data_IF_920563265077
#
_entry.id   IF_920563265077
#
_cell.length_a   1.000
_cell.length_b   1.000
_cell.length_c   1.000
_cell.angle_alpha   90.00
_cell.angle_beta   90.00
_cell.angle_gamma   90.00
#
_symmetry.space_group_name_H-M   'P 1'
#
loop_
_entity.id
_entity.type
_entity.pdbx_description
1 polymer ?
#
# COMPACT_ATOMS: atom_id res chain seq x y z
N UNK A 1 -42.53 1.37 8.92
CA UNK A 1 -41.92 0.51 8.62
C UNK A 1 -41.00 -0.36 9.66
N UNK A 2 -41.36 -1.95 9.90
CA UNK A 2 -40.16 -2.30 10.86
C UNK A 2 -39.10 -2.45 10.27
N UNK A 3 -38.49 -2.10 11.08
CA UNK A 3 -36.81 -2.62 10.75
C UNK A 3 -36.87 -4.02 10.24
N UNK A 4 -35.90 -4.10 9.63
CA UNK A 4 -35.27 -5.38 8.73
C UNK A 4 -34.72 -5.83 9.86
N UNK A 5 -34.88 -6.78 10.56
CA UNK A 5 -33.19 -7.36 11.86
C UNK A 5 -32.39 -7.71 10.60
N UNK A 6 -31.01 -7.00 10.86
CA UNK A 6 -30.31 -8.18 9.27
C UNK A 6 -29.76 -9.24 9.74
N UNK A 7 -30.76 -10.76 9.65
CA UNK A 7 -29.44 -11.72 9.83
C UNK A 7 -29.00 -11.86 8.35
N UNK A 8 -27.49 -11.91 8.94
CA UNK A 8 -26.83 -11.84 7.60
C UNK A 8 -27.07 -12.98 6.67
N UNK A 9 -27.48 -12.67 5.21
CA UNK A 9 -26.93 -13.40 3.93
C UNK A 9 -26.23 -14.35 4.11
N UNK A 10 -26.72 -15.63 3.10
CA UNK A 10 -25.57 -16.97 3.01
C UNK A 10 -24.27 -16.66 2.18
N UNK A 11 -24.13 -15.60 1.50
CA UNK A 11 -23.21 -14.92 0.47
C UNK A 11 -22.10 -14.23 2.41
N UNK A 12 -22.79 -13.36 2.77
CA UNK A 12 -22.56 -12.83 3.90
C UNK A 12 -21.40 -13.67 5.46
N UNK A 13 -22.00 -14.92 5.14
CA UNK A 13 -21.30 -16.22 6.27
C UNK A 13 -20.72 -16.70 5.49
N UNK A 14 -20.75 -17.01 4.27
CA UNK A 14 -19.49 -17.34 3.63
C UNK A 14 -18.34 -16.64 3.42
N UNK A 15 -18.34 -15.02 3.81
CA UNK A 15 -17.38 -14.20 3.56
C UNK A 15 -16.80 -14.34 4.80
N UNK A 16 -17.27 -14.79 5.94
CA UNK A 16 -16.61 -14.57 7.50
C UNK A 16 -16.02 -16.25 7.25
N UNK A 17 -16.39 -17.04 6.80
CA UNK A 17 -15.86 -18.18 7.07
C UNK A 17 -14.84 -18.54 6.04
N UNK A 18 -14.97 -17.86 4.87
CA UNK A 18 -13.41 -17.62 4.41
C UNK A 18 -12.57 -17.33 4.81
N UNK A 19 -12.63 -15.86 5.31
CA UNK A 19 -11.50 -15.25 6.08
C UNK A 19 -11.16 -15.97 7.38
N UNK A 20 -11.75 -16.49 8.14
CA UNK A 20 -11.79 -17.17 9.24
C UNK A 20 -10.71 -18.29 8.72
N UNK A 21 -11.08 -19.13 7.17
CA UNK A 21 -10.16 -19.88 7.12
C UNK A 21 -8.40 -19.39 6.44
N UNK A 22 -8.67 -18.23 6.20
CA UNK A 22 -7.61 -17.84 6.00
C UNK A 22 -6.51 -17.60 6.89
N UNK A 23 -7.63 -17.25 8.10
CA UNK A 23 -6.70 -16.54 9.27
C UNK A 23 -6.17 -17.96 9.99
N UNK A 24 -7.18 -19.25 10.16
CA UNK A 24 -6.35 -20.08 10.92
C UNK A 24 -5.70 -21.02 10.02
N UNK A 25 -5.68 -21.41 8.92
CA UNK A 25 -4.51 -21.61 8.44
C UNK A 25 -3.07 -20.90 7.66
N UNK A 26 -3.06 -19.71 8.22
CA UNK A 26 -1.79 -18.71 8.42
C UNK A 26 -1.83 -18.56 6.72
N UNK A 27 -2.47 -18.27 5.99
CA UNK A 27 -2.29 -18.07 4.89
C UNK A 27 -2.05 -16.69 4.42
N UNK A 28 -0.55 -16.63 3.40
CA UNK A 28 0.13 -15.23 3.43
C UNK A 28 -0.37 -15.00 1.97
N UNK A 29 -0.13 -13.68 1.75
CA UNK A 29 -0.32 -12.97 0.57
C UNK A 29 0.13 -13.74 -0.55
N UNK A 30 -0.38 -13.81 -1.70
CA UNK A 30 0.23 -14.71 -2.98
C UNK A 30 -0.17 -16.02 -2.56
N UNK A 31 -0.54 -16.48 -1.02
CA UNK A 31 -1.42 -18.20 -1.47
C UNK A 31 -2.65 -18.37 -2.28
N UNK A 32 -2.84 -19.33 -2.28
CA UNK A 32 -3.81 -19.78 -3.29
C UNK A 32 -5.13 -20.46 -2.21
N UNK A 33 -6.34 -20.36 -2.57
CA UNK A 33 -7.29 -20.45 -1.81
C UNK A 33 -7.77 -21.84 -2.08
N UNK A 34 -8.84 -22.72 -1.58
CA UNK A 34 -9.19 -23.77 -2.13
C UNK A 34 -10.52 -23.45 -3.28
N UNK A 35 -10.58 -24.09 -4.30
CA UNK A 35 -11.31 -24.21 -5.60
C UNK A 35 -12.62 -23.60 -4.87
N UNK A 36 -13.52 -23.39 -5.91
CA UNK A 36 -15.19 -22.92 -5.66
C UNK A 36 -15.71 -24.38 -5.41
N UNK A 37 -15.35 -25.42 -5.59
CA UNK A 37 -15.85 -27.17 -5.11
C UNK A 37 -15.51 -27.59 -3.84
N UNK A 38 -14.39 -26.89 -3.54
CA UNK A 38 -14.01 -27.76 -2.15
C UNK A 38 -14.12 -26.39 -1.40
N UNK A 39 -14.48 -25.01 -1.40
CA UNK A 39 -14.99 -24.55 -0.59
C UNK A 39 -16.62 -24.55 -0.18
N UNK A 40 -17.32 -25.16 -1.62
CA UNK A 40 -18.71 -25.24 -1.72
C UNK A 40 -18.59 -27.00 -0.34
N UNK A 41 -17.99 -27.36 -0.77
CA UNK A 41 -17.73 -28.89 0.45
C UNK A 41 -17.72 -28.63 1.67
N UNK A 42 -17.08 -27.70 2.20
CA UNK A 42 -16.12 -27.02 3.42
C UNK A 42 -17.51 -26.45 4.17
N UNK A 43 -18.59 -25.52 3.26
CA UNK A 43 -19.23 -24.69 3.98
C UNK A 43 -20.38 -25.09 4.03
N UNK A 44 -20.83 -25.85 2.96
CA UNK A 44 -22.07 -26.71 2.80
C UNK A 44 -23.29 -25.64 2.21
N UNK A 45 -22.84 -25.19 1.53
CA UNK A 45 -23.25 -24.10 0.44
C UNK A 45 -23.30 -24.12 -0.76
N UNK A 46 -24.53 -23.53 -1.83
CA UNK A 46 -24.28 -23.56 -2.97
C UNK A 46 -23.37 -22.86 -3.90
N UNK A 47 -22.88 -23.23 -4.91
CA UNK A 47 -22.38 -22.56 -6.47
C UNK A 47 -21.78 -21.21 -6.17
N UNK A 48 -23.89 -20.62 -6.37
CA UNK A 48 -23.85 -19.05 -6.22
C UNK A 48 -23.29 -18.64 -4.63
N UNK A 49 -23.31 -18.93 -4.14
CA UNK A 49 -23.05 -18.74 -2.47
C UNK A 49 -21.79 -18.00 -2.36
N UNK A 50 -21.08 -19.43 -2.94
CA UNK A 50 -19.34 -19.17 -2.89
C UNK A 50 -18.92 -18.25 -3.80
N UNK A 51 -19.89 -18.17 -5.03
CA UNK A 51 -19.10 -16.91 -6.04
C UNK A 51 -19.60 -15.70 -5.62
N UNK A 52 -20.76 -15.47 -5.19
CA UNK A 52 -20.88 -14.02 -4.33
C UNK A 52 -19.86 -13.89 -3.33
N UNK A 53 -19.82 -14.70 -2.77
CA UNK A 53 -18.76 -14.48 -1.61
C UNK A 53 -17.60 -14.18 -1.93
N UNK A 54 -16.80 -14.77 -3.06
CA UNK A 54 -15.65 -14.25 -3.58
C UNK A 54 -15.30 -13.18 -4.30
N UNK A 55 -16.57 -12.54 -4.76
CA UNK A 55 -16.65 -11.46 -6.02
C UNK A 55 -16.45 -10.56 -4.66
N UNK A 56 -17.58 -10.74 -3.63
CA UNK A 56 -17.39 -9.74 -2.53
C UNK A 56 -15.91 -9.25 -1.79
N UNK A 57 -15.50 -11.15 -1.75
CA UNK A 57 -13.58 -10.61 -1.23
C UNK A 57 -12.74 -9.88 -2.10
N UNK A 58 -13.38 -9.95 -3.52
CA UNK A 58 -12.35 -9.34 -4.57
C UNK A 58 -12.53 -8.13 -4.21
N UNK A 59 -13.74 -7.38 -4.43
CA UNK A 59 -14.20 -5.80 -4.03
C UNK A 59 -13.82 -5.45 -2.62
N UNK A 60 -13.47 -6.13 -1.47
CA UNK A 60 -13.04 -5.37 -0.80
C UNK A 60 -11.31 -6.26 -0.57
N UNK A 61 -11.29 -6.24 -1.87
CA UNK A 61 -9.15 -6.51 -1.61
C UNK A 61 -8.71 -7.45 -0.66
N UNK A 62 -9.65 -8.28 -0.44
CA UNK A 62 -9.17 -9.75 0.60
C UNK A 62 -8.29 -10.45 -0.80
N UNK A 63 -8.68 -10.88 -1.52
CA UNK A 63 -8.51 -11.71 -2.47
C UNK A 63 -8.30 -11.41 -3.83
N UNK A 64 -7.69 -12.04 -4.49
CA UNK A 64 -7.09 -11.76 -6.08
C UNK A 64 -7.83 -13.30 -6.73
N UNK A 65 -8.96 -12.56 -8.08
CA UNK A 65 -9.39 -13.79 -9.00
C UNK A 65 -8.55 -13.87 -9.88
N UNK A 66 -7.55 -14.54 -10.23
CA UNK A 66 -7.05 -14.86 -11.29
C UNK A 66 -7.87 -16.01 -12.24
N UNK A 67 -8.32 -15.26 -13.22
CA UNK A 67 -9.07 -16.55 -14.53
C UNK A 67 -8.39 -17.75 -14.81
N UNK A 68 -9.33 -18.94 -14.51
CA UNK A 68 -8.22 -19.76 -15.23
C UNK A 68 -7.45 -20.62 -14.12
N UNK A 69 -6.88 -19.69 -13.43
CA UNK A 69 -5.92 -19.74 -12.27
C UNK A 69 -6.72 -20.42 -11.01
N UNK A 70 -7.44 -19.66 -10.15
CA UNK A 70 -7.83 -19.83 -9.35
C UNK A 70 -8.19 -18.61 -8.25
N UNK A 71 -8.50 -18.65 -7.26
CA UNK A 71 -8.52 -17.24 -6.50
C UNK A 71 -7.14 -17.66 -5.27
N UNK A 72 -6.23 -16.16 -5.15
CA UNK A 72 -5.39 -15.97 -4.27
C UNK A 72 -5.68 -14.64 -3.03
N UNK A 73 -4.92 -15.16 -1.77
CA UNK A 73 -5.27 -13.68 -0.89
C UNK A 73 -4.24 -13.19 -1.74
N UNK A 74 -4.73 -11.54 -1.54
CA UNK A 74 -3.54 -10.54 -2.20
C UNK A 74 -2.78 -9.73 -1.68
N UNK A 75 -1.79 -9.06 -2.23
CA UNK A 75 -0.92 -8.82 -1.46
C UNK A 75 -1.00 -8.00 -0.45
N UNK A 76 -1.90 -7.14 -0.30
CA UNK A 76 -2.60 -5.87 0.86
C UNK A 76 -3.67 -6.66 0.72
N UNK A 77 -3.99 -7.65 1.88
CA UNK A 77 -5.61 -7.96 2.19
C UNK A 77 -5.81 -6.85 3.07
N UNK A 78 -7.48 -6.57 2.50
CA UNK A 78 -8.45 -5.64 2.91
C UNK A 78 -7.97 -4.00 2.28
N UNK A 79 -7.48 -3.72 1.63
CA UNK A 79 -7.08 -2.57 0.49
C UNK A 79 -7.75 -3.05 -1.06
N UNK A 80 -8.92 -1.97 -1.42
CA UNK A 80 -9.32 -2.35 -2.67
C UNK A 80 -8.58 -1.64 -3.70
N UNK A 81 -8.69 -1.52 -4.47
CA UNK A 81 -8.20 -0.87 -5.69
C UNK A 81 -8.66 0.88 -5.76
N UNK A 82 -9.44 0.87 -5.36
CA UNK A 82 -9.70 2.29 -4.98
C UNK A 82 -10.64 2.91 -3.68
N UNK A 83 -9.89 2.86 -2.84
CA UNK A 83 -10.13 2.56 -1.61
C UNK A 83 -10.13 4.27 -0.72
N UNK A 84 -10.01 5.17 -1.64
CA UNK A 84 -10.49 6.65 -1.23
C UNK A 84 -11.17 7.25 -2.49
N UNK A 85 -11.99 6.71 -3.40
CA UNK A 85 -12.23 7.07 -4.33
C UNK A 85 -12.30 7.66 -5.60
N UNK A 86 -11.02 7.88 -5.99
CA UNK A 86 -10.36 8.76 -6.91
C UNK A 86 -10.39 8.46 -8.22
N UNK A 87 -11.39 7.37 -8.24
CA UNK A 87 -11.50 6.92 -9.91
C UNK A 87 -12.35 8.08 -10.82
N UNK A 88 -12.83 9.05 -9.81
CA UNK A 88 -13.84 9.68 -10.52
C UNK A 88 -13.28 11.32 -10.69
N UNK A 89 -11.84 11.31 -10.08
CA UNK A 89 -11.38 12.98 -10.14
C UNK A 89 -10.67 13.32 -11.09
N UNK A 90 -11.33 14.04 -11.59
CA UNK A 90 -10.55 14.76 -13.13
C UNK A 90 -9.20 15.17 -12.67
N UNK A 91 -9.36 16.09 -11.70
CA UNK A 91 -8.15 16.72 -11.10
C UNK A 91 -6.81 16.16 -10.70
N UNK A 92 -6.26 15.33 -10.81
CA UNK A 92 -5.14 14.43 -10.78
C UNK A 92 -4.12 14.98 -10.12
N UNK A 93 -3.46 16.37 -10.38
CA UNK A 93 -2.63 17.70 -9.82
C UNK A 93 -3.28 17.66 -8.35
N UNK A 94 -4.26 18.00 -8.00
CA UNK A 94 -4.97 18.21 -6.99
C UNK A 94 -5.04 17.08 -6.02
N UNK A 95 -5.30 16.11 -6.47
CA UNK A 95 -4.60 14.43 -5.92
C UNK A 95 -3.75 14.33 -5.43
N UNK A 96 -2.67 14.42 -6.29
CA UNK A 96 -1.08 13.95 -5.87
C UNK A 96 -0.96 14.98 -4.87
N UNK A 97 -0.99 16.72 -5.01
CA UNK A 97 -1.08 17.70 -4.05
C UNK A 97 -1.30 17.25 -2.69
N UNK A 98 -2.69 16.91 -2.59
CA UNK A 98 -3.53 16.21 -0.84
C UNK A 98 -2.67 15.20 -0.76
N UNK A 99 -2.17 13.97 -1.62
CA UNK A 99 -1.50 12.86 -1.08
C UNK A 99 -0.49 13.57 -0.18
N UNK A 100 0.60 13.97 -1.27
CA UNK A 100 2.16 14.87 -0.67
C UNK A 100 1.90 15.19 0.71
N UNK A 101 0.49 16.39 1.09
CA UNK A 101 0.28 16.94 2.15
C UNK A 101 -0.34 16.29 3.47
N UNK A 102 -0.55 14.91 3.22
CA UNK A 102 -1.01 14.05 4.21
C UNK A 102 0.53 13.44 4.23
N UNK A 103 0.79 13.14 3.57
CA UNK A 103 2.42 12.58 3.96
C UNK A 103 3.13 13.43 4.43
N UNK A 104 3.34 14.55 4.32
CA UNK A 104 4.87 15.56 5.35
C UNK A 104 3.57 15.51 6.65
N UNK A 105 2.39 15.27 6.88
CA UNK A 105 1.99 15.33 8.46
C UNK A 105 2.06 14.04 9.08
N UNK A 106 2.24 13.25 8.17
CA UNK A 106 2.81 11.67 8.98
C UNK A 106 4.12 11.33 8.90
N UNK A 107 4.69 11.31 8.19
CA UNK A 107 6.09 10.50 7.52
C UNK A 107 7.28 10.99 8.28
N UNK A 108 7.78 12.12 8.53
CA UNK A 108 7.83 12.56 9.23
C UNK A 108 8.08 12.34 10.78
N UNK A 109 7.07 12.04 11.32
CA UNK A 109 6.70 11.29 12.35
C UNK A 109 6.76 10.00 12.76
N UNK A 110 6.31 9.50 11.41
CA UNK A 110 6.72 8.12 11.46
C UNK A 110 7.91 7.40 11.74
N UNK A 111 8.92 7.72 10.55
CA UNK A 111 10.13 7.35 10.42
C UNK A 111 10.87 7.51 12.04
N UNK A 112 10.29 8.06 13.19
CA UNK A 112 11.25 8.47 14.41
C UNK A 112 10.79 6.75 15.03
N UNK A 113 9.93 6.34 14.97
CA UNK A 113 9.53 5.17 15.30
C UNK A 113 9.56 3.92 14.37
N UNK A 114 9.99 3.72 12.58
CA UNK A 114 11.12 3.09 11.97
C UNK A 114 12.18 2.93 12.40
N UNK A 115 12.92 3.81 13.01
CA UNK A 115 14.30 3.67 13.48
C UNK A 115 14.59 2.82 14.42
N UNK A 116 13.76 3.23 15.49
CA UNK A 116 13.40 1.96 17.18
C UNK A 116 13.06 0.60 16.58
N UNK A 117 12.22 0.50 15.32
CA UNK A 117 11.80 -1.32 15.06
C UNK A 117 12.94 -1.47 13.75
N UNK A 118 13.77 -1.15 13.18
CA UNK A 118 14.64 -1.26 12.24
C UNK A 118 15.11 -2.57 12.61
N UNK A 119 15.22 -3.32 11.26
CA UNK A 119 16.47 -4.86 11.45
C UNK A 119 17.47 -4.31 10.74
N UNK A 120 18.65 -5.16 10.92
CA UNK A 120 19.53 -4.90 9.53
C UNK A 120 19.42 -5.58 8.37
N UNK A 121 17.95 -6.52 8.07
CA UNK A 121 17.75 -6.95 6.99
C UNK A 121 17.03 -5.97 6.22
N UNK A 122 16.17 -5.44 7.16
CA UNK A 122 15.25 -4.16 6.46
C UNK A 122 15.95 -2.59 6.33
N UNK A 123 17.01 -2.61 6.71
CA UNK A 123 17.83 -1.40 6.54
C UNK A 123 18.42 -1.76 5.31
N UNK A 124 18.80 -2.67 4.79
CA UNK A 124 19.66 -3.50 3.55
C UNK A 124 18.92 -3.17 3.03
N UNK A 125 17.30 -3.44 2.80
CA UNK A 125 16.22 -3.36 1.78
C UNK A 125 16.24 -2.43 1.70
N UNK A 126 16.19 -1.33 2.44
CA UNK A 126 15.95 -0.02 2.47
C UNK A 126 17.00 0.87 2.02
N UNK A 127 18.19 0.16 1.96
CA UNK A 127 19.11 0.57 1.59
C UNK A 127 19.29 0.39 -0.41
N UNK A 128 19.43 -0.94 -0.66
CA UNK A 128 19.32 -1.47 -1.98
C UNK A 128 17.96 -0.56 -2.82
N UNK A 129 16.85 -0.34 -2.42
CA UNK A 129 15.65 0.53 -2.86
C UNK A 129 16.31 2.03 -3.22
N UNK A 130 16.82 2.68 -2.31
CA UNK A 130 17.31 3.91 -2.60
C UNK A 130 18.25 3.52 -3.84
N UNK A 131 19.33 2.85 -3.65
CA UNK A 131 20.72 2.38 -5.03
C UNK A 131 19.66 2.23 -6.37
N UNK A 132 18.62 1.47 -6.30
CA UNK A 132 17.32 0.98 -7.24
C UNK A 132 17.08 2.40 -8.22
N UNK A 133 16.47 3.09 -6.90
CA UNK A 133 15.98 4.72 -7.43
C UNK A 133 17.00 5.53 -7.70
N UNK A 134 18.37 5.50 -7.38
CA UNK A 134 19.01 6.24 -8.12
C UNK A 134 19.58 5.76 -9.76
N UNK A 135 19.70 4.48 -9.59
CA UNK A 135 19.95 3.95 -10.90
C UNK A 135 19.20 4.01 -11.87
N UNK A 136 17.75 3.87 -12.16
CA UNK A 136 16.39 4.34 -12.87
C UNK A 136 17.01 5.64 -13.07
N UNK A 137 16.96 6.58 -12.09
CA UNK A 137 17.02 7.73 -12.30
C UNK A 137 18.65 8.34 -13.57
N UNK A 138 19.22 7.51 -13.16
CA UNK A 138 20.59 8.14 -14.07
C UNK A 138 20.43 7.70 -15.26
N UNK A 139 19.65 6.85 -15.77
CA UNK A 139 18.66 5.70 -16.92
C UNK A 139 18.04 6.73 -17.18
N UNK A 140 17.13 7.44 -16.77
CA UNK A 140 16.13 8.33 -17.74
C UNK A 140 14.46 7.22 -17.36
N UNK A 141 14.53 5.74 -16.76
CA UNK A 141 13.74 4.95 -15.92
C UNK A 141 13.02 6.39 -15.54
N UNK A 142 11.47 5.69 -15.09
CA UNK A 142 10.26 5.31 -14.42
C UNK A 142 11.13 4.52 -13.03
N UNK A 143 10.53 5.21 -11.95
CA UNK A 143 11.18 4.54 -10.31
C UNK A 143 9.96 4.92 -9.55
N UNK A 144 8.45 5.31 -10.10
CA UNK A 144 7.56 5.20 -9.10
C UNK A 144 7.26 3.71 -8.39
N UNK A 145 7.22 3.05 -8.47
CA UNK A 145 6.97 1.63 -7.77
C UNK A 145 8.09 1.40 -6.63
N UNK A 146 9.27 1.64 -6.95
CA UNK A 146 10.39 1.63 -6.03
C UNK A 146 10.38 2.78 -5.13
N UNK A 147 9.70 3.86 -5.53
CA UNK A 147 9.47 5.18 -4.27
C UNK A 147 8.49 4.73 -3.41
N UNK A 148 7.23 4.23 -4.01
CA UNK A 148 6.29 4.03 -3.73
C UNK A 148 6.83 2.33 -2.17
N UNK A 149 7.74 1.78 -2.76
CA UNK A 149 8.08 0.42 -2.00
C UNK A 149 8.87 1.65 -0.93
N UNK A 150 9.86 2.32 -1.22
CA UNK A 150 11.01 2.80 -0.02
C UNK A 150 9.93 3.56 0.79
N UNK A 151 8.97 4.50 0.88
CA UNK A 151 8.06 4.54 2.01
C UNK A 151 6.99 3.57 2.23
N UNK A 152 6.88 2.93 1.96
CA UNK A 152 5.69 2.14 2.51
C UNK A 152 6.95 0.55 3.04
N UNK A 153 8.08 0.66 2.57
CA UNK A 153 8.37 -0.51 4.00
C UNK A 153 8.89 0.51 5.15
N UNK A 154 9.01 1.72 4.91
CA UNK A 154 9.46 2.63 6.03
C UNK A 154 8.17 2.95 7.10
N UNK A 155 7.04 2.85 6.44
CA UNK A 155 5.64 2.83 7.08
C UNK A 155 5.42 1.04 7.65
N UNK A 156 5.81 0.43 6.86
CA UNK A 156 5.23 -0.92 7.46
C UNK A 156 6.36 -1.17 9.04
N UNK A 157 7.83 -0.80 8.98
CA UNK A 157 8.93 -0.85 9.69
C UNK A 157 8.42 -0.23 11.20
N UNK A 158 7.48 0.56 10.90
CA UNK A 158 6.81 1.52 12.06
C UNK A 158 6.60 1.22 13.52
N UNK A 159 6.15 0.05 12.95
CA UNK A 159 5.01 -0.99 13.50
C UNK A 159 4.01 -0.58 14.15
N UNK A 160 3.18 0.62 13.34
CA UNK A 160 2.07 1.03 13.02
C UNK A 160 1.05 0.44 11.78
N UNK A 161 0.08 -0.59 12.37
CA UNK A 161 -0.50 -0.94 11.16
C UNK A 161 -1.46 -0.41 10.28
N UNK A 162 -1.78 1.02 11.53
CA UNK A 162 -2.73 1.95 10.72
C UNK A 162 -1.93 2.99 9.84
N UNK A 163 -0.65 3.32 10.38
CA UNK A 163 0.16 4.28 9.30
C UNK A 163 0.61 3.23 7.91
N UNK A 164 0.45 1.91 8.47
CA UNK A 164 1.02 0.85 7.35
C UNK A 164 0.24 0.97 6.38
N UNK A 165 -0.99 0.68 6.51
CA UNK A 165 -2.04 0.34 5.64
C UNK A 165 -2.28 2.40 5.02
N UNK A 166 -2.77 3.22 4.94
CA UNK A 166 -2.76 4.71 5.22
C UNK A 166 -1.66 4.98 4.18
N UNK A 167 -0.38 4.95 4.35
CA UNK A 167 1.18 4.84 3.31
C UNK A 167 0.60 4.32 2.00
N UNK A 168 0.25 2.90 2.74
CA UNK A 168 -0.01 2.33 1.26
C UNK A 168 -0.75 2.70 0.43
N UNK A 169 -2.25 3.41 1.00
CA UNK A 169 -3.49 3.37 0.34
C UNK A 169 -2.97 4.85 -0.48
N UNK A 170 -2.21 6.08 -0.10
CA UNK A 170 -1.79 7.28 -0.67
C UNK A 170 -0.87 7.02 -1.53
N UNK A 171 0.34 6.28 -1.20
CA UNK A 171 1.29 5.79 -2.54
C UNK A 171 0.22 5.20 -3.82
N UNK A 172 -0.64 4.31 -3.99
CA UNK A 172 -1.60 3.53 -4.80
C UNK A 172 -1.85 5.10 -5.62
N UNK A 173 -2.58 6.14 -4.72
CA UNK A 173 -3.13 7.26 -5.48
C UNK A 173 -2.18 8.19 -5.63
N UNK A 174 -1.20 7.97 -5.25
CA UNK A 174 0.10 8.88 -5.77
C UNK A 174 0.55 8.24 -7.48
N UNK A 175 0.42 6.81 -7.42
CA UNK A 175 0.68 6.12 -8.71
C UNK A 175 -0.05 6.55 -10.02
N UNK A 176 -1.54 6.52 -9.57
CA UNK A 176 -2.83 7.01 -10.24
C UNK A 176 -1.98 8.55 -11.36
N UNK A 177 -1.98 9.35 -10.06
CA UNK A 177 -2.20 10.71 -10.44
C UNK A 177 -0.25 10.82 -11.75
N UNK A 178 0.79 10.19 -11.02
CA UNK A 178 1.59 10.70 -11.07
C UNK A 178 2.21 10.74 -12.94
N UNK A 179 1.60 10.30 -13.81
CA UNK A 179 1.35 10.65 -15.13
C UNK A 179 1.69 12.19 -15.57
N UNK A 180 1.33 13.56 -14.79
CA UNK A 180 1.50 14.60 -14.42
C UNK A 180 2.35 15.47 -14.18
N UNK A 181 3.28 14.92 -13.78
CA UNK A 181 4.46 14.99 -12.99
C UNK A 181 5.69 14.81 -14.20
N UNK A 182 6.28 16.48 -14.74
CA UNK A 182 7.54 16.02 -14.82
C UNK A 182 8.60 15.84 -14.95
N UNK A 183 9.75 15.24 -15.02
CA UNK A 183 10.73 14.57 -14.68
C UNK A 183 11.55 15.67 -13.75
N UNK A 184 11.68 16.82 -13.17
CA UNK A 184 11.98 17.66 -12.73
C UNK A 184 12.59 17.38 -11.40
N UNK A 185 12.29 16.52 -10.61
CA UNK A 185 12.48 16.18 -9.32
C UNK A 185 13.86 15.25 -9.48
N UNK A 186 14.55 14.78 -10.09
CA UNK A 186 15.73 13.69 -9.96
C UNK A 186 16.52 13.95 -9.40
N UNK A 187 17.10 15.08 -9.04
CA UNK A 187 18.50 15.26 -8.46
C UNK A 187 17.98 15.23 -6.48
N UNK A 188 17.38 15.65 -6.51
CA UNK A 188 16.34 15.87 -4.96
C UNK A 188 16.49 15.10 -4.49
N UNK A 189 15.56 14.15 -5.17
CA UNK A 189 15.09 12.91 -4.69
C UNK A 189 16.17 11.90 -4.58
N UNK A 190 17.24 11.87 -5.20
CA UNK A 190 18.32 10.96 -4.69
C UNK A 190 19.49 11.82 -3.40
N UNK A 191 19.03 12.85 -3.69
CA UNK A 191 19.94 13.50 -2.39
C UNK A 191 19.02 13.37 -1.08
N UNK A 192 17.91 13.13 -0.94
CA UNK A 192 17.13 13.09 0.22
C UNK A 192 16.74 11.98 0.64
N UNK A 193 16.77 10.71 -0.20
CA UNK A 193 16.73 9.42 -0.03
C UNK A 193 17.54 9.19 0.20
N UNK A 194 19.22 9.34 0.38
CA UNK A 194 20.33 9.16 0.65
C UNK A 194 20.43 9.20 2.36
N UNK A 195 19.95 10.62 2.56
CA UNK A 195 20.07 11.09 4.01
C UNK A 195 18.80 10.19 4.68
N UNK A 196 17.74 10.10 4.46
CA UNK A 196 16.92 9.49 4.97
C UNK A 196 17.93 7.93 5.46
N UNK A 197 18.17 7.54 4.32
CA UNK A 197 19.13 6.05 4.75
C UNK A 197 19.78 6.08 5.62
N UNK A 198 20.80 7.24 5.81
CA UNK A 198 21.86 7.56 6.46
C UNK A 198 21.78 8.17 7.72
N UNK A 199 20.58 8.72 7.82
CA UNK A 199 19.97 9.11 9.10
C UNK A 199 19.27 7.59 9.90
N UNK A 200 18.58 7.38 9.49
CA UNK A 200 17.89 5.48 9.53
C UNK A 200 19.32 5.11 10.22
N UNK A 201 20.38 4.76 9.20
CA UNK A 201 21.32 3.75 9.38
C UNK A 201 22.50 3.97 10.96
N UNK A 202 21.99 5.44 11.31
CA UNK A 202 22.96 6.33 12.26
C UNK A 202 21.67 6.26 13.48
N UNK A 203 20.82 5.91 13.12
CA UNK A 203 19.73 6.21 14.15
C UNK A 203 19.71 8.06 14.86
N UNK A 204 20.08 7.94 14.14
CA UNK A 204 19.59 9.83 14.41
C UNK A 204 18.06 10.33 13.68
N UNK A 205 17.59 10.18 14.47
CA UNK A 205 15.35 10.67 14.81
C UNK A 205 15.31 12.04 14.07
N UNK A 206 16.03 13.06 14.58
CA UNK A 206 16.26 14.46 14.23
C UNK A 206 15.93 14.31 12.58
N UNK A 207 17.64 13.94 11.97
CA UNK A 207 18.37 14.16 11.06
C UNK A 207 16.76 13.36 9.90
N UNK A 208 16.83 12.02 10.66
CA UNK A 208 15.46 11.27 9.29
C UNK A 208 14.34 11.98 9.75
N UNK A 209 13.62 12.50 10.76
CA UNK A 209 12.30 13.43 10.53
C UNK A 209 12.73 14.52 9.40
N UNK A 210 13.59 15.52 9.82
CA UNK A 210 13.75 16.47 8.96
C UNK A 210 14.33 15.87 7.29
N UNK A 211 14.63 15.02 6.86
CA UNK A 211 15.43 14.75 5.57
C UNK A 211 13.88 14.29 5.07
N UNK A 212 12.98 13.65 5.67
CA UNK A 212 11.95 13.14 5.48
C UNK A 212 10.49 14.03 4.97
N UNK A 213 10.94 15.43 5.35
CA UNK A 213 10.04 16.29 5.47
C UNK A 213 10.43 16.87 4.27
N UNK A 214 12.18 17.31 4.10
CA UNK A 214 12.57 18.20 3.21
C UNK A 214 11.76 16.92 1.71
N UNK A 215 12.67 16.10 2.14
CA UNK A 215 11.85 15.34 0.60
C UNK A 215 10.76 15.35 -0.09
N UNK A 216 9.49 15.37 0.83
CA UNK A 216 7.70 15.60 0.78
C UNK A 216 8.18 17.18 0.48
N UNK A 217 8.38 18.07 0.81
CA UNK A 217 7.94 19.27 0.44
C UNK A 217 8.79 19.82 -0.80
N UNK A 218 10.22 19.30 -1.09
CA UNK A 218 10.56 19.36 -2.53
C UNK A 218 9.26 19.34 -3.57
N UNK A 219 8.92 17.81 -3.53
CA UNK A 219 7.85 17.09 -4.29
C UNK A 219 6.64 17.95 -4.13
N UNK A 220 6.28 18.74 -3.10
CA UNK A 220 5.06 19.78 -3.42
C UNK A 220 5.84 20.70 -3.92
N UNK A 221 6.48 21.36 -3.60
CA UNK A 221 7.38 22.82 -4.26
C UNK A 221 7.09 22.81 -5.58
N UNK A 222 7.46 21.68 -5.85
CA UNK A 222 7.70 21.69 -7.46
C UNK A 222 6.53 21.79 -8.40
N UNK A 223 5.31 20.47 -8.11
CA UNK A 223 3.79 20.53 -7.99
C UNK A 223 3.56 21.94 -8.26
N UNK A 224 3.99 22.92 -7.28
CA UNK A 224 2.83 24.10 -7.47
C UNK A 224 3.57 24.97 -8.81
N UNK A 225 4.89 25.02 -9.08
CA UNK A 225 5.61 25.01 -10.36
C UNK A 225 4.54 24.48 -11.69
N UNK A 226 4.31 24.13 -11.51
CA UNK A 226 3.70 23.17 -13.17
C UNK A 226 2.05 23.83 -12.95
#
# INVERSE_FOLDING_TARGET
MKKLGSKKTLPELAVEQIIGYINENGLQPGDQLPNEVDLMNKLKVGRGTIREAIKSLNSKGVVIIKRGIGTFVADQPGISDDPLGFTFETDKTKVLMDALEVRLLIEPQMIIKTIDNISAKQLKELSDLADEIESLINKNKDYTVQDIEFHTLLARVSGNRVIGKLITIIAGAIEQAIDVTDKSLVQETIITHRLIVEAVANKDKEGASKAMARHIQDNIDILKTI
#
